data_IF_068527577997
#
_entry.id   IF_068527577997
#
_cell.length_a   1.000
_cell.length_b   1.000
_cell.length_c   1.000
_cell.angle_alpha   90.00
_cell.angle_beta   90.00
_cell.angle_gamma   90.00
#
_symmetry.space_group_name_H-M   'P 1'
#
loop_
_entity.id
_entity.type
_entity.pdbx_description
1 polymer ?
#
# COMPACT_ATOMS: atom_id res chain seq x y z
N UNK A 1 1.72 18.96 4.62
CA UNK A 1 1.40 17.70 3.92
C UNK A 1 0.23 17.06 4.56
N UNK A 2 -0.70 16.42 3.88
CA UNK A 2 -1.85 15.19 3.82
C UNK A 2 -1.67 13.97 4.11
N UNK A 3 -1.56 13.16 5.53
CA UNK A 3 -1.68 12.06 4.84
C UNK A 3 -3.36 11.72 5.10
N UNK A 4 -3.92 11.01 4.00
CA UNK A 4 -5.05 10.15 3.49
C UNK A 4 -5.30 8.78 3.61
N UNK A 5 -6.17 8.21 4.41
CA UNK A 5 -6.62 6.70 4.29
C UNK A 5 -7.87 6.73 4.13
N UNK A 6 -8.60 5.81 3.28
CA UNK A 6 -9.77 5.35 3.41
C UNK A 6 -10.15 4.03 4.22
N UNK A 7 -11.14 4.09 4.78
CA UNK A 7 -11.53 2.92 5.99
C UNK A 7 -13.11 2.81 5.82
N UNK A 8 -13.45 1.72 6.24
CA UNK A 8 -15.19 0.87 6.98
C UNK A 8 -15.31 0.71 8.23
N UNK A 9 -13.73 0.67 9.03
CA UNK A 9 -14.23 0.50 10.30
C UNK A 9 -13.48 0.92 10.89
N UNK A 10 -13.50 1.67 11.80
CA UNK A 10 -12.65 3.47 12.56
C UNK A 10 -11.83 1.96 13.71
N UNK A 11 -12.63 0.76 14.03
CA UNK A 11 -12.59 -0.06 15.26
C UNK A 11 -11.38 -1.27 14.78
N UNK A 12 -10.94 -0.89 13.26
CA UNK A 12 -10.10 -2.24 12.76
C UNK A 12 -8.68 -2.08 13.57
N UNK A 13 -8.38 -3.05 14.22
CA UNK A 13 -6.73 -3.26 15.08
C UNK A 13 -5.13 -2.58 14.50
N UNK A 14 -5.52 -2.83 12.95
CA UNK A 14 -4.55 -2.25 11.87
C UNK A 14 -5.22 -0.67 11.60
N UNK A 15 -6.15 -0.11 12.25
CA UNK A 15 -6.00 1.05 11.11
C UNK A 15 -5.87 1.78 12.72
N UNK A 16 -6.05 1.61 14.08
CA UNK A 16 -5.90 2.27 15.11
C UNK A 16 -4.73 2.22 16.03
N UNK A 17 -4.27 0.85 15.91
CA UNK A 17 -3.24 0.51 16.19
C UNK A 17 -1.73 0.52 15.62
N UNK A 18 -2.33 0.59 14.46
CA UNK A 18 -0.95 0.51 13.41
C UNK A 18 -0.75 2.06 12.62
N UNK A 19 -2.31 2.25 11.68
CA UNK A 19 -1.78 3.83 11.28
C UNK A 19 -2.08 5.02 12.13
N UNK A 20 -3.01 5.18 12.60
CA UNK A 20 -3.34 5.85 13.45
C UNK A 20 -2.40 6.59 14.47
N UNK A 21 -1.98 5.13 15.59
CA UNK A 21 -1.24 5.25 16.53
C UNK A 21 0.24 5.50 15.73
N UNK A 22 0.74 5.06 14.83
CA UNK A 22 2.49 5.95 14.10
C UNK A 22 2.17 7.20 13.24
N UNK A 23 0.75 7.65 12.79
CA UNK A 23 0.78 8.90 12.32
C UNK A 23 0.74 9.63 13.68
N UNK A 24 0.21 9.42 14.62
CA UNK A 24 0.11 10.65 16.31
C UNK A 24 1.43 10.79 16.73
N UNK A 25 2.09 9.29 16.48
CA UNK A 25 3.34 9.61 17.07
C UNK A 25 4.99 10.30 16.14
N UNK A 26 3.99 10.58 14.42
CA UNK A 26 5.39 10.96 13.82
C UNK A 26 4.80 12.56 13.49
N UNK A 27 3.78 13.26 14.49
CA UNK A 27 2.80 14.11 14.28
C UNK A 27 2.45 14.21 13.04
N UNK A 28 2.20 13.45 12.10
CA UNK A 28 1.61 13.18 10.77
C UNK A 28 -0.18 13.88 10.86
N UNK A 29 -0.44 14.27 10.25
CA UNK A 29 -2.14 15.25 10.09
C UNK A 29 -2.36 13.86 9.12
N UNK A 30 -3.33 13.13 9.89
CA UNK A 30 -4.00 11.66 8.97
C UNK A 30 -5.56 12.38 8.92
N UNK A 31 -5.74 12.35 7.74
CA UNK A 31 -7.40 12.74 7.49
C UNK A 31 -7.94 11.08 7.38
N UNK A 32 -8.52 11.11 7.81
CA UNK A 32 -9.76 9.55 7.70
C UNK A 32 -10.84 9.47 6.76
N UNK A 33 -11.02 9.14 6.06
CA UNK A 33 -12.56 9.18 5.34
C UNK A 33 -13.01 7.80 5.07
N UNK A 34 -13.85 7.90 6.32
CA UNK A 34 -14.67 6.55 6.43
C UNK A 34 -16.32 6.06 5.42
N UNK A 35 -16.27 4.85 4.88
CA UNK A 35 -17.17 4.93 3.79
C UNK A 35 -17.83 3.65 4.21
N UNK A 36 -18.97 3.06 4.54
CA UNK A 36 -19.80 2.03 4.58
C UNK A 36 -20.40 1.30 3.67
N UNK A 37 -19.81 1.84 2.21
CA UNK A 37 -20.61 1.26 0.98
C UNK A 37 -19.77 0.83 0.45
N UNK A 38 -18.93 -0.15 0.32
CA UNK A 38 -17.76 -0.50 -0.86
C UNK A 38 -18.12 -1.56 -1.39
N UNK A 39 -18.55 -1.99 -2.96
CA UNK A 39 -18.73 -2.56 -3.80
C UNK A 39 -17.36 -3.00 -4.06
N UNK A 40 -15.96 -2.60 -4.07
CA UNK A 40 -14.90 -2.45 -4.35
C UNK A 40 -14.02 -1.89 -3.91
N UNK A 41 -12.36 -1.82 -4.28
CA UNK A 41 -11.43 -1.18 -3.94
C UNK A 41 -11.71 0.18 -4.88
N UNK A 42 -11.95 0.21 -5.47
CA UNK A 42 -12.02 1.38 -6.87
C UNK A 42 -13.00 1.98 -6.71
N UNK A 43 -13.99 2.18 -5.44
CA UNK A 43 -14.74 3.12 -5.06
C UNK A 43 -13.96 3.95 -3.73
N UNK A 44 -12.84 3.91 -3.18
CA UNK A 44 -12.21 4.48 -2.28
C UNK A 44 -11.28 5.78 -3.81
N UNK A 45 -11.53 5.48 -4.50
CA UNK A 45 -11.04 6.57 -5.43
C UNK A 45 -11.80 8.30 -5.49
N UNK A 46 -13.43 7.72 -5.49
CA UNK A 46 -14.36 8.34 -5.51
C UNK A 46 -14.28 9.33 -4.23
N UNK A 47 -14.30 8.24 -2.90
CA UNK A 47 -14.36 8.69 -2.02
C UNK A 47 -13.40 9.92 -1.37
N UNK A 48 -11.75 9.59 -1.60
CA UNK A 48 -10.85 10.72 -1.74
C UNK A 48 -10.60 11.88 -2.59
N UNK A 49 -11.37 11.38 -3.90
CA UNK A 49 -11.29 12.75 -4.79
C UNK A 49 -12.31 13.62 -4.35
N UNK A 50 -13.54 13.27 -3.88
CA UNK A 50 -14.27 14.30 -3.21
C UNK A 50 -13.86 14.70 -2.34
N UNK A 51 -12.93 14.12 -1.42
CA UNK A 51 -12.29 14.89 -0.40
C UNK A 51 -10.89 15.88 -0.48
N UNK A 52 -10.18 15.39 -2.05
CA UNK A 52 -9.20 16.36 -2.63
C UNK A 52 -9.36 17.64 -3.39
N UNK A 53 -10.77 17.71 -3.85
CA UNK A 53 -11.50 19.12 -4.32
C UNK A 53 -11.87 20.03 -3.35
N UNK A 54 -11.41 19.53 -2.21
CA UNK A 54 -11.62 20.55 -1.25
C UNK A 54 -10.69 21.43 -0.63
N UNK A 55 -9.33 20.65 -1.52
CA UNK A 55 -8.28 20.94 -0.87
C UNK A 55 -7.41 22.63 -1.79
N UNK A 56 -6.18 22.66 -1.65
CA UNK A 56 -5.83 23.78 -2.85
C UNK A 56 -5.21 22.56 -3.72
N UNK A 57 -4.88 23.05 -4.85
CA UNK A 57 -4.44 21.85 -6.04
C UNK A 57 -2.69 21.65 -6.02
N UNK A 58 -1.99 22.68 -5.00
CA UNK A 58 -0.61 22.15 -4.49
C UNK A 58 -0.65 21.55 -3.24
N UNK A 59 -1.44 21.56 -2.83
CA UNK A 59 -1.28 20.86 -0.90
C UNK A 59 -0.83 19.23 -1.31
N UNK A 60 0.28 18.89 -0.31
CA UNK A 60 0.31 17.53 -0.78
C UNK A 60 0.21 16.70 -0.12
N UNK A 61 -0.14 15.62 -0.61
CA UNK A 61 -1.15 14.39 -0.38
C UNK A 61 -0.39 13.03 -0.51
N UNK A 62 -0.43 12.57 0.67
CA UNK A 62 0.16 10.71 1.19
C UNK A 62 -1.15 10.17 1.06
N UNK A 63 -1.25 9.58 -0.19
CA UNK A 63 -2.10 8.41 0.57
C UNK A 63 -1.91 7.07 0.65
N UNK A 64 -2.73 6.34 0.86
CA UNK A 64 -1.81 5.14 2.13
C UNK A 64 -3.54 3.75 2.32
N UNK A 65 -3.39 2.84 2.20
CA UNK A 65 -4.35 1.85 2.92
C UNK A 65 -4.48 1.56 4.29
N UNK A 66 -5.48 1.20 4.77
CA UNK A 66 -6.16 2.15 6.64
C UNK A 66 -5.66 0.55 7.18
N UNK A 67 -5.21 -0.12 7.12
CA UNK A 67 -5.55 -1.39 7.91
C UNK A 67 -4.37 -2.33 7.99
N UNK A 68 -3.00 -2.05 7.78
CA UNK A 68 -1.84 -2.98 7.07
C UNK A 68 -0.73 -2.35 6.75
N UNK A 69 -0.58 -0.67 7.42
CA UNK A 69 0.31 -0.08 7.06
C UNK A 69 0.73 0.65 9.02
N UNK A 70 2.08 0.94 8.43
CA UNK A 70 2.53 1.76 9.81
C UNK A 70 3.71 2.48 9.11
N UNK A 71 3.66 4.09 9.98
CA UNK A 71 4.78 4.65 9.20
C UNK A 71 5.86 4.51 10.57
N UNK A 72 6.82 4.53 10.03
CA UNK A 72 8.69 4.82 10.54
C UNK A 72 9.03 6.32 10.65
N UNK A 73 8.56 7.19 9.99
CA UNK A 73 9.07 8.41 10.21
C UNK A 73 7.95 9.52 9.91
N UNK A 74 8.31 10.97 10.37
CA UNK A 74 7.62 12.18 10.45
C UNK A 74 7.84 12.81 9.30
N UNK A 75 7.12 13.84 8.90
CA UNK A 75 6.77 14.82 7.57
C UNK A 75 7.93 15.15 6.88
N UNK A 76 8.79 15.98 7.87
CA UNK A 76 10.27 16.53 7.12
C UNK A 76 10.95 15.00 6.19
N UNK A 77 11.57 14.27 6.82
CA UNK A 77 11.85 13.44 5.97
C UNK A 77 11.18 13.05 4.58
N UNK A 78 9.28 12.36 5.29
CA UNK A 78 8.89 12.04 3.78
C UNK A 78 8.91 13.19 2.74
N UNK A 79 8.99 14.50 3.19
CA UNK A 79 8.65 15.84 2.43
C UNK A 79 10.25 15.42 1.13
N UNK A 80 11.22 15.89 2.31
CA UNK A 80 12.68 15.77 1.55
C UNK A 80 13.04 14.73 0.58
N UNK A 81 12.83 13.27 1.48
CA UNK A 81 12.42 12.15 0.15
C UNK A 81 11.23 12.40 -1.26
N UNK A 82 10.28 12.54 -0.91
CA UNK A 82 9.42 13.12 -1.91
C UNK A 82 10.22 14.01 -2.65
N UNK A 83 10.16 15.29 -2.64
CA UNK A 83 11.06 16.15 -3.01
C UNK A 83 12.17 15.65 -4.59
N UNK A 84 12.82 15.06 -3.75
CA UNK A 84 14.10 14.51 -3.97
C UNK A 84 13.88 13.06 -4.93
N UNK A 85 13.12 12.45 -5.09
CA UNK A 85 12.56 11.20 -5.96
C UNK A 85 11.63 11.38 -6.59
N UNK A 86 10.61 12.05 -6.85
CA UNK A 86 9.44 12.62 -7.61
C UNK A 86 9.83 13.50 -8.50
N UNK A 87 9.62 13.21 -9.57
CA UNK A 87 9.34 14.70 -11.04
C UNK A 87 7.92 15.68 -10.36
N UNK A 88 8.18 17.09 -10.47
CA UNK A 88 7.10 17.72 -10.48
C UNK A 88 6.02 17.00 -11.81
N UNK A 89 5.45 17.48 -10.85
CA UNK A 89 3.60 17.07 -12.24
C UNK A 89 3.50 15.87 -11.81
N UNK A 90 4.15 15.08 -11.61
CA UNK A 90 3.92 13.34 -11.06
C UNK A 90 3.21 12.78 -9.99
N UNK A 91 2.47 11.74 -10.23
CA UNK A 91 2.47 10.91 -8.86
C UNK A 91 3.67 10.16 -8.57
N UNK A 92 3.83 9.90 -7.51
CA UNK A 92 4.62 9.03 -7.28
C UNK A 92 4.36 7.86 -6.01
N UNK A 93 4.10 6.42 -7.05
CA UNK A 93 3.73 5.32 -6.38
C UNK A 93 4.33 4.59 -5.59
N UNK A 94 3.83 4.19 -4.80
CA UNK A 94 4.50 2.45 -4.04
C UNK A 94 4.84 1.24 -5.18
N UNK A 95 6.13 0.76 -4.88
CA UNK A 95 6.71 -0.64 -6.24
C UNK A 95 6.54 -1.70 -5.40
N UNK A 96 6.09 -2.81 -5.95
CA UNK A 96 6.05 -4.06 -5.82
C UNK A 96 7.07 -4.68 -6.57
N UNK A 97 7.61 -6.12 -6.07
CA UNK A 97 7.92 -7.56 -6.48
C UNK A 97 6.95 -8.61 -7.04
N UNK A 98 5.46 -7.53 -6.58
CA UNK A 98 4.79 -9.30 -7.76
C UNK A 98 4.09 -8.28 -8.33
N UNK A 99 3.69 -8.39 -9.70
CA UNK A 99 2.39 -7.86 -10.72
C UNK A 99 1.20 -8.53 -10.55
N UNK A 100 0.63 -7.45 -9.76
CA UNK A 100 -1.18 -8.09 -9.34
C UNK A 100 -1.93 -6.60 -9.86
N UNK A 101 -3.34 -7.30 -10.21
CA UNK A 101 -3.95 -8.67 -9.90
C UNK A 101 -3.82 -9.78 -10.90
N UNK A 102 -3.29 -8.93 -12.47
CA UNK A 102 -2.69 -9.44 -13.07
C UNK A 102 -1.29 -9.70 -14.25
N UNK A 103 -0.79 -11.09 -13.89
CA UNK A 103 0.62 -10.99 -13.49
C UNK A 103 1.02 -10.98 -15.27
N UNK A 104 0.23 -11.26 -16.38
CA UNK A 104 0.48 -10.75 -17.58
C UNK A 104 0.73 -9.52 -18.29
N UNK A 105 0.66 -8.54 -17.05
CA UNK A 105 1.16 -7.23 -17.62
C UNK A 105 2.41 -6.92 -17.22
N UNK A 106 3.34 -7.81 -16.45
CA UNK A 106 4.61 -7.67 -16.27
C UNK A 106 5.58 -7.28 -16.91
N UNK A 107 5.71 -7.44 -18.03
CA UNK A 107 6.06 -7.67 -19.52
C UNK A 107 5.89 -5.55 -20.16
N UNK A 108 4.90 -5.31 -19.37
CA UNK A 108 5.18 -3.69 -19.43
C UNK A 108 5.82 -3.00 -18.58
N UNK A 109 6.35 -3.00 -17.22
CA UNK A 109 7.08 -2.60 -16.63
C UNK A 109 8.61 -3.27 -16.99
N UNK A 110 9.12 -1.95 -16.29
CA UNK A 110 11.13 -1.81 -16.55
C UNK A 110 11.28 -2.85 -15.23
N UNK A 111 12.25 -3.55 -15.46
CA UNK A 111 12.90 -4.41 -14.97
C UNK A 111 14.22 -3.71 -13.85
N UNK A 112 13.85 -3.97 -12.34
CA UNK A 112 15.16 -3.03 -11.81
C UNK A 112 15.90 -4.62 -11.18
N UNK A 113 17.05 -4.07 -10.96
CA UNK A 113 18.01 -5.26 -10.04
C UNK A 113 17.18 -5.65 -8.85
N UNK A 114 16.80 -5.04 -7.78
CA UNK A 114 16.28 -5.36 -6.83
C UNK A 114 14.86 -5.91 -6.71
N UNK A 115 13.68 -5.80 -7.97
CA UNK A 115 12.78 -6.69 -8.33
C UNK A 115 11.36 -5.48 -8.17
N UNK A 116 11.29 -4.43 -7.64
CA UNK A 116 10.54 -3.83 -7.42
C UNK A 116 9.93 -2.73 -8.53
N UNK A 117 9.03 -3.61 -9.50
CA UNK A 117 9.24 -3.41 -10.80
C UNK A 117 7.73 -2.68 -10.76
N UNK A 118 6.67 -2.96 -10.29
CA UNK A 118 5.28 -3.37 -10.19
C UNK A 118 4.55 -2.02 -9.67
N UNK A 119 3.10 -1.50 -10.23
CA UNK A 119 2.86 -0.45 -9.29
C UNK A 119 1.65 -1.49 -8.04
N UNK A 120 1.83 -0.80 -6.87
CA UNK A 120 1.36 -0.90 -5.49
C UNK A 120 0.49 0.38 -5.79
N UNK A 121 -1.01 0.27 -5.60
CA UNK A 121 -2.20 1.00 -4.99
C UNK A 121 -1.95 1.45 -3.75
N UNK A 122 -1.61 0.92 -3.03
CA UNK A 122 -1.66 1.02 -1.44
C UNK A 122 -1.46 2.02 -0.64
N UNK A 123 -0.62 3.34 -1.74
CA UNK A 123 0.51 4.21 -1.23
C UNK A 123 0.90 5.02 -2.02
N UNK A 124 0.52 6.16 -2.21
CA UNK A 124 0.89 7.11 -3.74
C UNK A 124 1.30 8.64 -2.89
N UNK A 125 2.25 9.12 -3.60
CA UNK A 125 1.91 10.72 -2.86
C UNK A 125 2.01 11.68 -4.41
N UNK A 126 1.17 12.70 -4.10
CA UNK A 126 1.58 13.94 -5.03
C UNK A 126 0.63 14.79 -5.09
N UNK A 127 0.26 16.12 -5.50
CA UNK A 127 -0.29 17.69 -5.52
C UNK A 127 -1.69 16.77 -5.22
N UNK A 128 -2.90 17.74 -4.64
CA UNK A 128 -3.99 17.52 -5.10
C UNK A 128 -4.75 17.74 -6.32
N UNK A 129 -4.24 18.61 -6.76
CA UNK A 129 -4.27 18.73 -8.75
C UNK A 129 -4.35 17.58 -9.65
N UNK A 130 -3.21 17.04 -9.45
CA UNK A 130 -2.50 16.22 -9.87
C UNK A 130 -3.06 14.35 -9.83
N UNK A 131 -3.22 14.54 -8.79
CA UNK A 131 -4.06 13.17 -8.21
C UNK A 131 -6.04 13.30 -8.70
N UNK A 132 -6.56 14.26 -8.47
CA UNK A 132 -7.36 14.47 -9.15
C UNK A 132 -7.66 14.31 -10.15
N UNK A 133 -6.76 14.82 -11.58
CA UNK A 133 -6.58 14.77 -12.73
C UNK A 133 -6.38 13.15 -13.22
N UNK A 134 -5.35 12.49 -12.68
CA UNK A 134 -5.66 10.96 -12.67
C UNK A 134 -6.59 10.29 -12.62
N UNK A 135 -7.47 10.44 -11.70
CA UNK A 135 -8.66 10.10 -10.83
C UNK A 135 -9.51 9.95 -12.22
N UNK A 136 -9.74 11.49 -12.62
CA UNK A 136 -10.50 11.25 -13.48
C UNK A 136 -10.20 10.36 -15.10
N UNK A 137 -8.68 10.73 -15.40
CA UNK A 137 -8.42 9.61 -16.28
C UNK A 137 -8.55 8.43 -16.12
N UNK A 138 -8.45 7.76 -14.65
CA UNK A 138 -9.20 6.70 -14.59
C UNK A 138 -10.18 6.01 -14.82
N UNK A 139 -11.23 6.92 -14.25
CA UNK A 139 -12.66 6.93 -14.54
C UNK A 139 -13.27 7.09 -16.05
N UNK A 140 -12.66 7.55 -16.19
CA UNK A 140 -12.81 7.83 -18.44
C UNK A 140 -12.04 6.32 -18.62
N UNK A 141 -11.26 6.30 -18.37
CA UNK A 141 -10.62 4.71 -18.67
C UNK A 141 -11.69 3.61 -18.61
N UNK A 142 -12.16 3.35 -17.20
CA UNK A 142 -12.87 2.51 -17.15
C UNK A 142 -14.35 2.12 -17.44
N UNK A 143 -15.07 3.59 -17.41
CA UNK A 143 -16.36 3.83 -18.66
C UNK A 143 -15.99 3.51 -19.87
N UNK A 144 -14.99 3.57 -20.71
CA UNK A 144 -14.75 3.03 -21.99
C UNK A 144 -14.43 1.72 -22.40
N UNK A 145 -14.18 0.93 -21.12
CA UNK A 145 -13.50 -0.15 -20.71
C UNK A 145 -14.76 -1.51 -20.91
N UNK A 146 -15.19 -1.89 -21.80
CA UNK A 146 -16.22 -3.20 -21.70
C UNK A 146 -15.76 -4.34 -21.74
N UNK A 147 -14.26 -4.60 -21.83
CA UNK A 147 -13.83 -5.80 -21.67
C UNK A 147 -14.09 -6.98 -20.40
N UNK A 148 -14.37 -8.02 -20.88
CA UNK A 148 -14.03 -9.16 -19.75
C UNK A 148 -13.73 -9.15 -18.41
N UNK A 149 -11.72 -8.74 -19.00
CA UNK A 149 -11.19 -7.95 -18.69
C UNK A 149 -11.23 -7.45 -16.90
N UNK A 150 -11.87 -6.15 -17.48
CA UNK A 150 -12.21 -4.92 -16.75
C UNK A 150 -13.38 -5.69 -15.97
N UNK A 151 -13.74 -6.39 -16.59
CA UNK A 151 -15.20 -6.79 -15.62
C UNK A 151 -14.35 -8.06 -14.15
N UNK A 152 -13.54 -8.81 -14.91
CA UNK A 152 -12.71 -9.98 -14.22
C UNK A 152 -12.14 -9.15 -12.64
N UNK A 153 -11.73 -8.01 -13.42
CA UNK A 153 -11.05 -7.06 -11.99
C UNK A 153 -11.48 -6.14 -11.39
N UNK A 154 -13.19 -5.90 -11.79
CA UNK A 154 -13.93 -5.02 -10.85
C UNK A 154 -13.47 -4.88 -9.43
N UNK A 155 -12.88 -5.76 -8.82
CA UNK A 155 -13.15 -5.58 -7.39
C UNK A 155 -11.56 -4.92 -6.90
N UNK A 156 -10.75 -4.77 -7.68
CA UNK A 156 -9.76 -4.16 -7.65
C UNK A 156 -9.33 -2.50 -8.20
N UNK A 157 -8.55 -1.80 -7.62
CA UNK A 157 -8.47 -0.51 -8.38
C UNK A 157 -6.69 -0.34 -8.43
N UNK A 158 -6.24 -0.93 -8.43
CA UNK A 158 -4.64 -1.49 -8.62
C UNK A 158 -4.88 -1.67 -10.53
N UNK A 159 -5.56 -3.03 -10.87
CA UNK A 159 -5.81 -2.57 -12.26
C UNK A 159 -6.15 -1.70 -12.82
N UNK A 160 -6.77 -0.64 -12.89
CA UNK A 160 -7.38 0.27 -12.95
C UNK A 160 -5.74 1.66 -13.14
N UNK A 161 -5.46 1.64 -12.19
CA UNK A 161 -3.93 2.01 -12.03
C UNK A 161 -2.71 1.40 -12.89
N UNK A 162 -3.01 0.62 -12.93
CA UNK A 162 -1.86 -0.35 -13.54
C UNK A 162 -2.43 0.01 -15.20
N UNK A 163 -3.55 -0.37 -15.54
CA UNK A 163 -4.11 -0.40 -17.17
C UNK A 163 -3.84 1.16 -17.63
N UNK A 164 -3.96 2.34 -16.90
CA UNK A 164 -3.96 3.92 -17.46
C UNK A 164 -2.89 4.27 -17.53
N UNK A 165 -1.79 3.23 -16.66
CA UNK A 165 -0.28 3.56 -16.55
C UNK A 165 0.67 2.99 -18.24
N UNK A 166 -0.10 1.88 -18.08
CA UNK A 166 0.64 0.98 -19.78
C UNK A 166 -0.34 1.88 -20.63
N UNK A 167 -1.17 2.51 -20.59
CA UNK A 167 -2.07 2.96 -21.82
C UNK A 167 -1.02 4.21 -21.95
N UNK A 168 -0.49 4.88 -21.12
CA UNK A 168 0.14 5.95 -21.25
C UNK A 168 -0.70 7.25 -20.63
N UNK A 169 -1.95 7.08 -20.11
CA UNK A 169 -3.14 8.27 -19.79
C UNK A 169 -2.92 9.07 -18.44
N UNK A 170 -1.87 8.31 -17.87
CA UNK A 170 -1.56 9.31 -16.78
C UNK A 170 -0.14 9.35 -16.11
N UNK A 171 0.63 10.05 -15.17
CA UNK A 171 1.81 10.82 -15.15
C UNK A 171 2.51 10.50 -13.90
N UNK A 172 2.78 9.23 -13.86
CA UNK A 172 3.25 8.07 -12.59
C UNK A 172 4.68 7.81 -12.43
N UNK A 173 5.36 7.65 -11.45
CA UNK A 173 6.64 7.16 -11.79
C UNK A 173 6.22 6.48 -10.21
N UNK A 174 7.43 5.06 -10.06
CA UNK A 174 7.32 4.41 -8.79
C UNK A 174 8.57 4.58 -7.97
N UNK A 175 8.08 3.94 -6.70
CA UNK A 175 9.24 4.35 -6.14
C UNK A 175 9.85 2.94 -5.91
N UNK A 176 10.33 2.57 -7.63
CA UNK A 176 11.35 1.40 -7.25
C UNK A 176 12.78 1.38 -6.39
N UNK A 177 13.17 1.98 -5.64
CA UNK A 177 13.82 1.85 -4.95
C UNK A 177 13.56 1.85 -3.46
N UNK A 178 12.57 1.93 -2.96
CA UNK A 178 11.67 2.00 -1.53
C UNK A 178 12.47 3.02 -0.52
N UNK A 179 12.28 3.98 -1.34
CA UNK A 179 12.61 5.25 -0.31
C UNK A 179 11.84 6.04 0.29
N UNK A 180 10.79 5.75 -0.11
CA UNK A 180 9.23 6.39 0.91
C UNK A 180 8.56 4.89 1.11
N UNK A 181 7.95 4.32 0.01
CA UNK A 181 7.45 3.22 0.85
C UNK A 181 7.89 1.63 0.40
N UNK A 182 7.84 0.87 1.63
CA UNK A 182 8.35 -0.66 1.87
C UNK A 182 6.89 -1.35 1.17
N UNK A 183 6.81 -1.98 0.42
CA UNK A 183 5.86 -3.28 0.35
C UNK A 183 6.50 -4.78 0.60
N UNK A 184 6.09 -5.81 1.22
CA UNK A 184 5.88 -7.16 1.60
C UNK A 184 5.01 -8.01 0.59
N UNK A 185 5.77 -8.42 -0.45
CA UNK A 185 4.83 -9.02 -1.11
C UNK A 185 5.67 -10.41 -1.25
N UNK A 186 5.15 -11.80 -0.94
CA UNK A 186 5.10 -12.81 -1.34
C UNK A 186 4.76 -13.78 -2.58
N UNK A 187 5.17 -14.09 -3.10
CA UNK A 187 4.77 -14.90 -4.19
C UNK A 187 3.93 -16.55 -4.12
N UNK A 188 4.02 -16.67 -2.54
CA UNK A 188 3.59 -18.21 -1.87
C UNK A 188 2.49 -18.11 -0.86
N UNK A 189 1.88 -16.76 -0.58
CA UNK A 189 1.49 -16.59 0.73
C UNK A 189 -0.28 -16.17 0.05
N UNK A 190 -1.27 -16.91 -0.04
CA UNK A 190 -2.13 -16.92 0.75
C UNK A 190 -3.73 -17.41 -0.20
N UNK A 191 -3.79 -17.89 -1.62
CA UNK A 191 -5.10 -17.95 -1.82
C UNK A 191 -5.69 -18.92 -0.95
N UNK A 192 -5.14 -19.94 -0.43
CA UNK A 192 -5.89 -20.63 0.71
C UNK A 192 -6.22 -20.40 1.41
N UNK A 193 -4.98 -19.29 2.13
CA UNK A 193 -5.30 -19.12 3.79
C UNK A 193 -6.23 -18.18 4.08
N UNK A 194 -6.97 -17.54 3.11
CA UNK A 194 -8.13 -16.32 2.73
C UNK A 194 -9.11 -17.06 3.49
N UNK A 195 -9.45 -18.40 3.70
CA UNK A 195 -10.67 -19.25 4.17
C UNK A 195 -9.97 -19.37 5.77
N UNK A 196 -8.93 -19.84 5.98
CA UNK A 196 -8.61 -19.62 7.59
C UNK A 196 -8.53 -18.63 8.52
N UNK A 197 -8.09 -17.15 8.12
CA UNK A 197 -8.12 -16.10 9.05
C UNK A 197 -9.27 -15.45 8.87
N UNK A 198 -10.40 -15.83 8.19
CA UNK A 198 -11.68 -15.19 8.35
C UNK A 198 -12.92 -15.97 8.59
N UNK A 199 -12.47 -17.24 8.82
CA UNK A 199 -13.72 -18.03 9.76
C UNK A 199 -13.51 -18.43 10.76
N UNK A 200 -14.83 -18.26 11.58
CA UNK A 200 -14.80 -18.42 12.84
C UNK A 200 -14.50 -19.37 13.65
N UNK A 201 -14.68 -20.52 12.67
CA UNK A 201 -14.78 -22.06 12.94
C UNK A 201 -13.65 -22.56 13.15
N UNK A 202 -13.16 -23.24 14.35
CA UNK A 202 -12.19 -23.62 14.77
C UNK A 202 -10.94 -24.57 13.29
N UNK A 203 -9.93 -24.09 13.22
CA UNK A 203 -9.11 -24.76 12.92
C UNK A 203 -8.57 -26.46 12.77
N UNK A 204 -8.86 -27.40 12.25
CA UNK A 204 -7.71 -28.30 12.05
C UNK A 204 -6.75 -28.56 12.91
N UNK A 205 -6.10 -29.56 13.36
CA UNK A 205 -4.45 -29.36 14.01
C UNK A 205 -3.34 -29.42 12.45
N UNK A 206 -4.00 -29.89 11.38
CA UNK A 206 -3.28 -30.04 10.15
C UNK A 206 -3.37 -28.24 9.40
N UNK A 207 -4.59 -27.72 9.78
CA UNK A 207 -4.47 -26.36 9.12
C UNK A 207 -3.76 -25.56 10.06
N UNK A 208 -3.95 -25.51 11.38
CA UNK A 208 -3.02 -24.47 12.14
C UNK A 208 -1.82 -24.88 12.39
N UNK A 209 -1.39 -26.12 11.75
CA UNK A 209 0.24 -26.07 11.64
C UNK A 209 0.52 -25.62 10.08
N UNK A 210 -0.06 -25.64 9.41
CA UNK A 210 -0.11 -25.15 8.11
C UNK A 210 -0.31 -23.72 8.05
N UNK A 211 -1.25 -22.92 9.11
CA UNK A 211 -0.92 -21.72 9.02
C UNK A 211 0.41 -21.07 9.60
N UNK A 212 0.65 -21.38 11.09
CA UNK A 212 1.75 -21.02 11.76
C UNK A 212 3.30 -21.50 10.79
N UNK A 213 3.33 -22.38 10.01
CA UNK A 213 4.41 -22.67 8.76
C UNK A 213 4.42 -21.55 7.79
N UNK A 214 3.19 -21.12 7.65
CA UNK A 214 3.56 -20.09 6.75
C UNK A 214 3.80 -18.47 6.97
N UNK A 215 3.04 -18.09 8.36
CA UNK A 215 3.67 -17.15 9.21
C UNK A 215 4.86 -17.17 9.21
N UNK A 216 5.80 -18.57 9.90
CA UNK A 216 6.87 -18.24 9.87
C UNK A 216 7.51 -17.99 8.83
N UNK A 217 7.36 -18.74 7.28
CA UNK A 217 8.22 -18.43 6.48
C UNK A 217 7.86 -17.13 5.91
N UNK A 218 6.65 -16.38 6.05
CA UNK A 218 6.85 -15.30 5.64
C UNK A 218 7.28 -14.40 6.75
N UNK A 219 7.83 -14.38 7.70
CA UNK A 219 8.89 -13.88 8.67
C UNK A 219 10.21 -13.65 8.51
N UNK A 220 10.46 -15.08 7.90
CA UNK A 220 11.53 -15.04 7.39
C UNK A 220 12.17 -14.41 6.15
N UNK A 221 10.86 -14.66 5.18
CA UNK A 221 11.07 -13.95 3.92
C UNK A 221 11.16 -12.29 4.21
N UNK A 222 10.11 -11.43 4.73
CA UNK A 222 10.38 -10.33 4.71
C UNK A 222 11.86 -10.10 5.54
N UNK A 223 12.09 -10.90 6.69
CA UNK A 223 13.30 -10.47 7.66
C UNK A 223 15.02 -10.76 6.38
N UNK A 224 14.33 -11.91 5.57
CA UNK A 224 15.71 -11.87 4.24
C UNK A 224 16.05 -10.11 3.55
N UNK A 225 14.46 -9.87 3.30
CA UNK A 225 14.63 -8.51 2.51
C UNK A 225 14.74 -6.77 3.25
N UNK A 226 14.96 -7.27 4.50
CA UNK A 226 14.55 -6.33 5.31
C UNK A 226 15.41 -5.98 6.80
N UNK A 227 15.86 -5.36 7.76
CA UNK A 227 16.25 -5.20 9.14
C UNK A 227 15.56 -4.43 9.95
N UNK A 228 15.12 -4.69 10.75
CA UNK A 228 14.52 -3.27 11.79
C UNK A 228 16.46 -3.08 12.24
N UNK A 229 16.44 -1.74 12.49
CA UNK A 229 17.28 -1.03 13.68
C UNK A 229 17.07 -0.86 14.71
N UNK A 230 18.34 -0.73 15.83
CA UNK A 230 17.86 -0.16 16.78
C UNK A 230 16.59 0.79 17.15
N UNK A 231 17.21 1.99 15.81
CA UNK A 231 16.07 3.46 16.18
C UNK A 231 14.67 2.91 15.54
N UNK A 232 14.29 1.53 15.60
CA UNK A 232 13.16 1.31 15.06
C UNK A 232 12.55 1.48 13.53
N UNK A 233 13.72 2.02 12.81
CA UNK A 233 13.57 2.15 11.43
C UNK A 233 13.56 0.89 10.81
N UNK A 234 13.28 0.43 9.40
CA UNK A 234 13.41 -0.62 8.57
C UNK A 234 14.21 -0.19 7.60
N UNK A 235 15.29 -0.78 7.01
CA UNK A 235 16.53 -0.73 6.48
C UNK A 235 16.24 -1.61 5.23
N UNK A 236 15.80 -1.40 3.80
CA UNK A 236 15.97 -2.31 2.71
C UNK A 236 17.28 -2.60 2.58
N UNK A 237 17.74 -4.24 2.38
CA UNK A 237 18.76 -4.35 2.36
C UNK A 237 19.19 -4.80 1.05
N UNK A 238 18.55 -4.62 0.04
CA UNK A 238 18.09 -4.70 -1.39
C UNK A 238 18.82 -3.62 -1.73
N UNK A 239 18.00 -2.62 -1.60
CA UNK A 239 17.64 -0.56 -2.18
C UNK A 239 18.50 -0.06 -1.70
N UNK A 240 19.35 -0.24 -0.44
CA UNK A 240 20.07 0.88 0.33
C UNK A 240 19.23 1.71 1.08
N UNK A 241 17.99 1.74 1.24
CA UNK A 241 17.49 2.71 1.70
C UNK A 241 16.59 2.50 3.49
N UNK A 242 16.00 3.62 3.69
CA UNK A 242 15.32 3.38 5.00
C UNK A 242 14.14 4.29 4.63
N UNK A 243 12.89 3.48 3.97
CA UNK A 243 11.65 3.75 3.92
C UNK A 243 10.80 4.25 5.09
N UNK A 244 9.73 5.04 4.78
CA UNK A 244 9.04 5.78 5.48
C UNK A 244 7.54 5.51 6.15
N UNK A 245 6.96 4.64 5.16
CA UNK A 245 5.82 4.24 5.75
C UNK A 245 6.09 2.26 4.98
N UNK A 246 5.75 1.46 5.76
CA UNK A 246 5.80 0.25 5.90
C UNK A 246 4.21 -0.39 5.20
N UNK A 247 3.94 -0.97 4.33
CA UNK A 247 2.55 -1.61 3.93
C UNK A 247 2.82 -3.08 3.79
N UNK A 248 2.27 -3.63 4.87
CA UNK A 248 2.02 -5.25 4.73
C UNK A 248 0.80 -5.91 3.86
N UNK A 249 1.35 -5.61 2.89
CA UNK A 249 0.36 -5.82 1.61
C UNK A 249 -0.17 -7.62 1.71
N UNK A 250 -1.34 -7.89 1.55
CA UNK A 250 -1.85 -9.35 1.71
C UNK A 250 -2.04 -9.84 2.63
N UNK A 251 -2.59 -10.38 3.20
CA UNK A 251 -3.57 -11.09 4.38
C UNK A 251 -2.65 -11.44 5.63
N UNK A 252 -1.55 -12.27 5.00
CA UNK A 252 -0.76 -12.84 6.53
C UNK A 252 0.39 -11.68 6.57
N UNK A 253 1.23 -10.85 6.03
CA UNK A 253 1.51 -9.65 5.97
C UNK A 253 0.98 -8.75 7.12
N UNK A 254 -0.50 -8.67 7.10
CA UNK A 254 -1.19 -7.85 8.02
C UNK A 254 -1.31 -8.69 9.37
N UNK A 255 -0.97 -9.67 9.53
CA UNK A 255 -1.06 -10.84 10.35
C UNK A 255 0.32 -10.42 10.85
N UNK A 256 1.48 -10.65 10.17
CA UNK A 256 2.70 -10.54 10.83
C UNK A 256 3.23 -9.43 11.29
N UNK A 257 2.33 -8.13 10.40
CA UNK A 257 2.84 -6.87 11.37
C UNK A 257 2.23 -7.08 12.67
N UNK A 258 1.83 -7.71 13.32
CA UNK A 258 1.38 -7.91 14.69
C UNK A 258 2.29 -8.81 15.31
N UNK A 259 3.21 -9.09 14.83
CA UNK A 259 3.87 -10.71 15.67
C UNK A 259 5.57 -10.15 15.65
N UNK A 260 5.95 -10.87 16.64
CA UNK A 260 7.79 -10.36 16.34
C UNK A 260 8.47 -10.89 15.18
N UNK A 261 9.32 -10.10 15.14
CA UNK A 261 9.67 -8.85 15.50
C UNK A 261 8.77 -7.29 14.98
N UNK A 262 8.48 -7.46 14.13
CA UNK A 262 7.00 -6.59 13.38
C UNK A 262 6.27 -5.73 14.56
N UNK A 263 6.05 -6.16 15.43
CA UNK A 263 5.12 -5.63 16.41
C UNK A 263 5.49 -4.51 17.63
N UNK A 264 7.04 -4.67 17.66
CA UNK A 264 8.11 -3.88 18.12
C UNK A 264 7.74 -2.34 17.29
N UNK A 265 7.89 -2.24 15.88
CA UNK A 265 7.23 -1.15 15.32
C UNK A 265 5.91 -0.33 15.59
N UNK A 266 4.84 -1.31 16.00
CA UNK A 266 3.27 -0.48 16.93
C UNK A 266 4.00 -0.59 18.11
N UNK A 267 4.33 -1.11 19.32
CA UNK A 267 4.27 -1.74 20.67
C UNK A 267 4.68 0.83 21.21
N UNK A 268 5.85 1.24 19.95
CA UNK A 268 7.00 1.85 19.85
C UNK A 268 5.72 3.38 20.14
N UNK A 269 4.55 2.95 19.20
CA UNK A 269 4.07 4.26 18.57
C UNK A 269 2.64 4.46 19.60
N UNK A 270 2.17 3.27 20.08
CA UNK A 270 1.06 2.97 20.77
C UNK A 270 1.07 3.73 22.32
#
# INVERSE_FOLDING_TARGET
MKVITCVTNLTQVGYKHALQASCKYYNLELITLESQNWKSFRDRNKVYQKYLSTLDADEIVFFTDGYDVVFVSGENEILEKYKRISPEGTILMSADRFCAPDPTKSHFFKTTSHGYNFLCAGGFMGNAGNIITTIDALFKTEQDDNSTENKHYFWCDQYMWTKALIDKKINIVLDHNCEIFQTFTSQKSIENLYNFVNNEQPLSEDEDLYLRSSITKTIEAILDEVEITDNQRIFNKSTKTYPVQIHYNTKINKLVMFMEPFISLINNVN
#
